data_IF_793014868440
#
_entry.id   IF_793014868440
#
_cell.length_a   1.000
_cell.length_b   1.000
_cell.length_c   1.000
_cell.angle_alpha   90.00
_cell.angle_beta   90.00
_cell.angle_gamma   90.00
#
_symmetry.space_group_name_H-M   'P 1'
#
loop_
_entity.id
_entity.type
_entity.pdbx_description
1 polymer ?
#
# COMPACT_ATOMS: atom_id res chain seq x y z
N UNK A 1 -0.24 -8.42 -1.09
CA UNK A 1 0.98 -8.09 -2.05
C UNK A 1 0.14 -7.75 -3.36
N UNK A 2 -0.18 -6.53 -3.89
CA UNK A 2 -0.53 -6.18 -5.59
C UNK A 2 0.70 -5.79 -6.57
N UNK A 3 0.84 -6.44 -7.16
CA UNK A 3 1.84 -6.23 -8.33
C UNK A 3 0.69 -5.10 -9.15
N UNK A 4 0.70 -4.15 -9.11
CA UNK A 4 0.27 -2.97 -10.08
C UNK A 4 0.92 -2.19 -10.80
N UNK A 5 0.67 -3.16 -13.09
CA UNK A 5 1.58 -2.72 -13.92
C UNK A 5 0.82 -1.41 -14.04
N UNK A 6 2.29 -1.04 -14.95
CA UNK A 6 1.75 0.40 -15.19
C UNK A 6 1.13 0.80 -16.35
N UNK A 7 0.05 1.42 -16.44
CA UNK A 7 -0.81 2.00 -17.15
C UNK A 7 -0.57 3.79 -17.98
N UNK A 8 -0.42 3.25 -19.51
CA UNK A 8 0.23 4.31 -19.70
C UNK A 8 -1.01 5.77 -19.75
N UNK A 9 0.08 6.95 -19.91
CA UNK A 9 -1.10 8.21 -19.64
C UNK A 9 -1.96 8.84 -19.69
N UNK A 10 -2.93 8.21 -20.77
CA UNK A 10 -4.33 8.52 -21.01
C UNK A 10 -5.43 7.79 -20.54
N UNK A 11 -5.16 6.41 -20.28
CA UNK A 11 -6.04 5.51 -19.85
C UNK A 11 -6.81 5.33 -18.23
N UNK A 12 -7.49 5.97 -18.33
CA UNK A 12 -9.09 5.75 -17.61
C UNK A 12 -8.92 5.64 -16.24
N UNK A 13 -9.93 5.72 -15.34
CA UNK A 13 -10.48 5.41 -13.72
C UNK A 13 -11.01 4.42 -13.47
N UNK A 14 -10.21 3.25 -14.42
CA UNK A 14 -10.19 1.40 -14.63
C UNK A 14 -9.65 1.24 -12.94
N UNK A 15 -10.28 0.31 -12.21
CA UNK A 15 -9.68 -0.44 -11.25
C UNK A 15 -8.42 -1.45 -11.65
N UNK A 16 -7.24 -1.45 -11.51
CA UNK A 16 -5.89 -2.19 -11.49
C UNK A 16 -6.61 -3.19 -12.08
N UNK A 17 -6.51 -4.35 -13.05
CA UNK A 17 -6.06 -5.39 -13.27
C UNK A 17 -5.56 -6.67 -12.05
N UNK A 18 -6.11 -7.37 -11.58
CA UNK A 18 -5.73 -8.25 -10.23
C UNK A 18 -4.83 -9.06 -10.91
N UNK A 19 -3.64 -9.31 -10.85
CA UNK A 19 -2.69 -10.80 -11.26
C UNK A 19 -2.92 -11.86 -10.12
N UNK A 20 -3.04 -13.06 -11.05
CA UNK A 20 -3.60 -14.63 -10.19
C UNK A 20 -3.28 -14.14 -8.60
N UNK A 21 -4.43 -14.38 -7.61
CA UNK A 21 -4.22 -14.54 -6.57
C UNK A 21 -3.94 -15.95 -6.31
N UNK A 22 -3.45 -16.34 -5.39
CA UNK A 22 -3.35 -17.77 -4.78
C UNK A 22 -4.11 -18.20 -3.22
N UNK A 23 -5.61 -18.45 -3.84
CA UNK A 23 -6.35 -18.50 -3.22
C UNK A 23 -6.23 -19.31 -1.69
N UNK A 24 -5.24 -20.36 -1.89
CA UNK A 24 -5.32 -21.28 -0.98
C UNK A 24 -4.00 -20.33 0.31
N UNK A 25 -3.33 -19.39 -0.26
CA UNK A 25 -2.82 -18.56 0.39
C UNK A 25 -3.70 -17.46 1.48
N UNK A 26 -4.88 -16.57 0.41
CA UNK A 26 -5.41 -15.46 0.69
C UNK A 26 -6.56 -15.78 1.57
N UNK A 27 -7.33 -16.66 1.12
CA UNK A 27 -8.53 -17.58 1.96
C UNK A 27 -7.94 -17.67 3.74
N UNK A 28 -6.97 -18.21 3.71
CA UNK A 28 -6.75 -17.99 5.60
C UNK A 28 -6.50 -16.68 6.17
N UNK A 29 -5.60 -16.49 5.65
CA UNK A 29 -5.53 -14.80 5.63
C UNK A 29 -6.05 -13.46 5.84
N UNK A 30 -7.57 -13.94 5.10
CA UNK A 30 -8.51 -13.10 4.59
C UNK A 30 -9.55 -13.46 6.53
N UNK A 31 -9.74 -14.40 6.40
CA UNK A 31 -10.30 -15.21 7.20
C UNK A 31 -9.65 -14.89 9.09
N UNK A 32 -8.49 -14.70 8.93
CA UNK A 32 -7.30 -14.30 10.47
C UNK A 32 -7.16 -12.69 9.97
N UNK A 33 -8.23 -12.16 9.44
CA UNK A 33 -8.21 -10.33 9.11
C UNK A 33 -7.00 -10.19 9.15
N UNK A 34 -5.82 -10.34 8.52
CA UNK A 34 -4.61 -10.35 7.95
C UNK A 34 -4.50 -9.44 6.78
N UNK A 35 -5.48 -10.21 6.00
CA UNK A 35 -5.64 -9.16 4.95
C UNK A 35 -7.03 -8.88 4.15
N UNK A 36 -7.05 -7.73 3.50
CA UNK A 36 -8.63 -7.25 2.97
C UNK A 36 -8.45 -7.75 1.84
N UNK A 37 -10.08 -7.40 1.65
CA UNK A 37 -10.69 -7.93 -0.06
C UNK A 37 -9.83 -7.06 -0.84
N UNK A 38 -9.85 -7.17 -1.87
CA UNK A 38 -8.83 -6.51 -3.08
C UNK A 38 -9.36 -5.08 -3.36
N UNK A 39 -8.58 -4.29 -3.62
CA UNK A 39 -9.00 -2.99 -3.74
C UNK A 39 -9.46 -1.75 -2.75
N UNK A 40 -9.17 -2.02 -1.51
CA UNK A 40 -9.57 -0.97 -0.04
C UNK A 40 -8.42 -0.52 0.35
N UNK A 41 -7.66 -1.48 0.81
CA UNK A 41 -6.39 -1.17 1.60
C UNK A 41 -5.37 0.05 1.30
N UNK A 42 -5.44 0.38 -0.42
CA UNK A 42 -4.67 1.21 -0.72
C UNK A 42 -5.50 2.45 -0.69
N UNK A 43 -6.35 2.90 -0.42
CA UNK A 43 -7.12 3.54 -0.31
C UNK A 43 -7.47 4.18 1.08
N UNK A 44 -7.26 3.35 1.91
CA UNK A 44 -7.50 3.95 3.30
C UNK A 44 -5.69 3.50 3.89
N UNK A 45 -4.43 3.17 3.32
CA UNK A 45 -3.53 3.78 3.48
C UNK A 45 -3.07 5.38 3.26
N UNK A 46 -3.55 5.54 2.02
CA UNK A 46 -3.74 7.16 1.83
C UNK A 46 -4.56 8.15 3.02
N UNK A 47 -5.71 7.66 3.03
CA UNK A 47 -7.23 8.04 4.37
C UNK A 47 -6.13 8.40 5.60
N UNK A 48 -5.53 7.50 5.89
CA UNK A 48 -4.63 7.38 6.80
C UNK A 48 -3.97 7.75 7.11
N UNK A 49 -2.79 8.00 6.28
CA UNK A 49 -1.87 8.94 6.14
C UNK A 49 -1.95 10.21 6.24
N UNK A 50 -3.24 10.91 5.40
CA UNK A 50 -3.77 12.22 5.26
C UNK A 50 -4.22 12.58 7.39
N UNK A 51 -4.94 11.55 7.96
CA UNK A 51 -5.90 12.09 9.07
C UNK A 51 -4.47 11.78 10.01
N UNK A 52 -2.95 11.24 9.74
CA UNK A 52 -2.13 11.80 10.72
C UNK A 52 -1.22 12.87 10.25
N UNK A 53 -1.36 13.46 9.14
CA UNK A 53 -1.20 14.60 8.95
C UNK A 53 0.05 14.15 8.22
N UNK A 54 0.50 13.34 7.89
CA UNK A 54 1.55 12.55 6.82
C UNK A 54 1.41 13.16 5.42
N UNK A 55 2.66 13.14 4.95
CA UNK A 55 2.56 12.84 3.01
C UNK A 55 2.04 11.71 2.59
N UNK A 56 1.31 11.77 1.32
CA UNK A 56 0.71 10.34 0.99
C UNK A 56 1.54 9.41 1.00
N UNK A 57 1.36 8.17 1.31
CA UNK A 57 2.49 7.26 0.92
C UNK A 57 3.00 7.38 -0.82
N UNK A 58 3.63 6.82 -0.85
CA UNK A 58 4.52 6.31 -2.25
C UNK A 58 4.60 5.23 -2.62
N UNK A 59 4.06 4.73 -4.00
CA UNK A 59 3.76 3.07 -4.28
C UNK A 59 4.62 3.08 -5.79
N UNK A 60 6.13 2.48 -5.47
CA UNK A 60 7.00 2.49 -6.89
C UNK A 60 6.91 1.01 -7.55
N UNK A 61 6.57 0.98 -8.43
CA UNK A 61 6.64 -0.26 -9.12
C UNK A 61 8.21 -0.39 -9.79
N UNK A 62 8.69 -1.79 -9.74
CA UNK A 62 10.22 -1.67 -10.02
C UNK A 62 10.15 -2.70 -10.61
N UNK A 63 9.27 -3.24 -11.44
CA UNK A 63 9.04 -4.21 -11.86
C UNK A 63 8.45 -5.26 -11.31
N UNK A 64 9.85 -6.37 -11.00
CA UNK A 64 9.90 -7.54 -9.81
C UNK A 64 9.62 -7.00 -8.47
N UNK A 65 10.19 -5.35 -8.24
CA UNK A 65 9.69 -5.27 -6.80
C UNK A 65 8.86 -3.98 -6.95
N UNK A 66 8.32 -4.05 -5.69
CA UNK A 66 7.17 -3.06 -5.34
C UNK A 66 7.69 -2.72 -4.01
N UNK A 67 7.94 -1.11 -4.36
CA UNK A 67 8.59 -0.15 -3.07
C UNK A 67 7.21 0.33 -2.71
N UNK A 68 7.05 0.51 -1.08
CA UNK A 68 5.95 1.29 -0.52
C UNK A 68 7.06 2.04 0.67
N UNK A 69 6.77 3.94 0.37
CA UNK A 69 7.18 4.72 0.94
C UNK A 69 6.22 5.26 2.35
N UNK A 70 6.75 5.20 3.29
CA UNK A 70 5.33 5.57 4.55
C UNK A 70 6.11 6.45 5.23
N UNK A 71 5.43 7.76 5.63
CA UNK A 71 6.18 8.85 6.42
C UNK A 71 6.31 8.45 8.07
N UNK A 72 6.88 8.85 8.36
CA UNK A 72 6.83 8.73 10.32
C UNK A 72 7.41 9.74 10.65
N UNK A 73 6.11 10.39 11.65
CA UNK A 73 6.44 12.17 12.32
C UNK A 73 7.35 11.94 13.56
N UNK A 74 7.18 10.78 14.31
CA UNK A 74 7.54 10.35 15.36
C UNK A 74 9.25 10.25 15.22
N UNK A 75 9.98 9.74 14.29
CA UNK A 75 11.31 10.29 14.29
C UNK A 75 11.84 11.21 14.18
N UNK A 76 11.52 12.65 15.32
CA UNK A 76 12.51 13.52 15.35
C UNK A 76 13.86 13.10 15.69
N UNK A 77 14.78 14.73 15.62
CA UNK A 77 15.64 14.82 16.32
C UNK A 77 15.54 14.70 17.96
N UNK A 78 15.18 14.83 18.41
CA UNK A 78 14.66 15.16 19.65
C UNK A 78 14.04 13.88 20.53
N UNK A 79 13.71 12.87 19.53
CA UNK A 79 13.52 11.63 20.20
C UNK A 79 14.73 10.41 19.93
N UNK A 80 15.59 10.99 18.73
CA UNK A 80 16.73 10.22 18.38
C UNK A 80 18.05 10.26 19.75
N UNK A 81 17.77 11.73 20.47
CA UNK A 81 18.59 12.23 21.14
C UNK A 81 18.02 11.37 23.14
N UNK A 82 17.20 10.71 22.96
CA UNK A 82 16.36 10.06 23.90
C UNK A 82 16.45 8.25 23.70
N UNK A 83 16.81 8.04 22.61
CA UNK A 83 17.83 6.31 22.42
C UNK A 83 19.15 5.91 22.39
#
# INVERSE_FOLDING_TARGET
MFIVTPNPPWSSRSRPSTLKKNRLLCEPLFLAHYIERAGTGTLDMIRLCAEAGLPEPEFLNEGERFRLIIWRDWLTDAIMDKL
#
